data_IF_535564713850
#
_entry.id   IF_535564713850
#
_cell.length_a   1.000
_cell.length_b   1.000
_cell.length_c   1.000
_cell.angle_alpha   90.00
_cell.angle_beta   90.00
_cell.angle_gamma   90.00
#
_symmetry.space_group_name_H-M   'P 1'
#
loop_
_entity.id
_entity.type
_entity.pdbx_description
1 polymer ?
#
# COMPACT_ATOMS: atom_id res chain seq x y z
N UNK A 1 0.60 -3.23 -19.07
CA UNK A 1 1.20 -2.33 -17.97
C UNK A 1 1.15 -0.78 -17.74
N UNK A 2 0.29 -0.64 -16.86
CA UNK A 2 0.24 0.78 -17.04
C UNK A 2 1.61 1.25 -16.09
N UNK A 3 2.20 2.08 -16.83
CA UNK A 3 4.12 3.17 -16.86
C UNK A 3 3.48 4.03 -15.43
N UNK A 4 4.49 4.31 -14.74
CA UNK A 4 4.80 5.12 -13.70
C UNK A 4 4.43 6.12 -14.25
N UNK A 5 4.72 7.10 -15.59
CA UNK A 5 4.50 7.73 -16.41
C UNK A 5 3.28 8.18 -16.28
N UNK A 6 2.28 7.18 -16.58
CA UNK A 6 0.57 7.34 -17.06
C UNK A 6 -0.21 7.68 -15.47
N UNK A 7 0.06 7.38 -14.34
CA UNK A 7 0.06 7.51 -13.13
C UNK A 7 0.56 9.24 -13.19
N UNK A 8 1.82 9.49 -13.20
CA UNK A 8 1.49 11.08 -13.45
C UNK A 8 0.98 11.64 -14.02
N UNK A 9 0.49 11.01 -14.98
CA UNK A 9 -0.65 11.91 -16.37
C UNK A 9 -2.11 12.26 -15.86
N UNK A 10 -2.54 11.18 -15.06
CA UNK A 10 -3.33 11.26 -14.74
C UNK A 10 -3.53 12.09 -13.02
N UNK A 11 -3.08 12.15 -12.31
CA UNK A 11 -2.89 13.38 -11.15
C UNK A 11 -2.35 14.23 -11.98
N UNK A 12 -1.95 14.86 -13.02
CA UNK A 12 -1.96 16.30 -13.61
C UNK A 12 -3.27 16.89 -14.14
N UNK A 13 -3.66 15.52 -15.03
CA UNK A 13 -5.21 15.97 -15.51
C UNK A 13 -6.37 15.80 -14.21
N UNK A 14 -6.21 15.32 -12.85
CA UNK A 14 -7.23 15.46 -11.66
C UNK A 14 -8.27 14.23 -12.54
N UNK A 15 -7.97 13.16 -13.28
CA UNK A 15 -8.36 11.85 -13.20
C UNK A 15 -7.63 11.04 -12.30
N UNK A 16 -8.02 10.68 -11.34
CA UNK A 16 -7.71 10.16 -10.32
C UNK A 16 -9.08 9.18 -9.19
N UNK A 17 -9.45 8.00 -10.55
CA UNK A 17 -10.67 7.26 -9.84
C UNK A 17 -10.63 6.66 -8.90
N UNK A 18 -9.68 6.35 -8.23
CA UNK A 18 -9.02 5.52 -6.60
C UNK A 18 -8.81 6.44 -5.41
N UNK A 19 -9.42 7.89 -5.79
CA UNK A 19 -8.90 9.33 -5.03
C UNK A 19 -10.25 8.85 -4.33
N UNK A 20 -10.08 8.88 -3.03
CA UNK A 20 -11.37 9.21 -1.98
C UNK A 20 -12.37 8.57 -1.79
N UNK A 21 -11.84 7.19 -2.07
CA UNK A 21 -12.43 5.81 -1.33
C UNK A 21 -12.56 6.00 0.02
N UNK A 22 -13.70 5.01 0.51
CA UNK A 22 -13.63 5.08 1.51
C UNK A 22 -12.23 3.98 2.56
N UNK A 23 -12.27 4.21 3.65
CA UNK A 23 -10.93 3.47 4.18
C UNK A 23 -11.36 2.13 4.41
N UNK A 24 -10.57 0.97 4.17
CA UNK A 24 -11.06 -0.61 3.90
C UNK A 24 -11.22 -0.79 5.67
N UNK A 25 -11.95 -1.52 5.69
CA UNK A 25 -12.65 -2.10 7.20
C UNK A 25 -11.82 -2.81 7.56
N UNK A 26 -10.73 -3.67 6.78
CA UNK A 26 -9.49 -4.60 7.29
C UNK A 26 -8.09 -3.67 7.85
N UNK A 27 -8.28 -2.23 6.98
CA UNK A 27 -7.36 -1.65 7.64
C UNK A 27 -8.30 -1.03 9.22
N UNK A 28 -9.11 -0.50 9.32
CA UNK A 28 -9.76 -0.33 10.59
C UNK A 28 -9.74 -1.33 11.51
N UNK A 29 -10.25 -2.88 11.10
CA UNK A 29 -9.51 -3.60 12.45
C UNK A 29 -8.57 -3.95 12.94
N UNK A 30 -7.47 -4.06 11.47
CA UNK A 30 -5.84 -3.53 12.88
C UNK A 30 -5.71 -2.66 13.75
N UNK A 31 -6.55 -1.52 13.29
CA UNK A 31 -6.13 -0.43 13.77
C UNK A 31 -6.71 -0.24 15.57
N UNK A 32 -7.90 -0.43 14.99
CA UNK A 32 -8.97 -0.34 16.21
C UNK A 32 -9.87 -1.58 16.63
N UNK A 33 -9.48 -2.85 16.09
CA UNK A 33 -10.24 -3.71 16.53
C UNK A 33 -9.96 -4.67 17.46
N UNK A 34 -10.51 -5.39 18.08
CA UNK A 34 -10.19 -6.21 19.05
C UNK A 34 -8.62 -6.80 19.30
N UNK A 35 -8.07 -7.04 18.76
CA UNK A 35 -6.58 -7.49 18.25
C UNK A 35 -5.92 -6.28 17.49
N UNK A 36 -6.48 -4.78 17.99
CA UNK A 36 -5.29 -3.58 17.06
C UNK A 36 -4.29 -4.14 17.55
N UNK A 37 -3.11 -3.49 16.03
CA UNK A 37 -2.01 -3.70 16.59
C UNK A 37 -1.55 -2.14 17.27
N UNK A 38 -0.58 -2.23 18.20
CA UNK A 38 0.06 -0.84 19.11
C UNK A 38 0.65 0.02 18.07
N UNK A 39 0.24 1.12 18.11
CA UNK A 39 0.78 1.69 17.66
C UNK A 39 2.64 2.21 17.32
N UNK A 40 3.09 2.06 16.08
CA UNK A 40 4.66 2.20 15.77
C UNK A 40 4.51 3.52 14.99
N UNK A 41 5.24 2.40 13.62
CA UNK A 41 6.05 2.89 12.84
C UNK A 41 5.38 2.29 11.51
N UNK A 42 5.32 3.14 10.36
CA UNK A 42 4.09 2.47 8.96
C UNK A 42 4.87 3.26 8.12
N UNK A 43 4.51 2.54 7.04
CA UNK A 43 4.96 3.27 5.55
C UNK A 43 3.78 2.61 4.74
N UNK A 44 3.12 3.84 3.91
CA UNK A 44 2.13 3.33 2.70
C UNK A 44 2.51 3.53 1.61
N UNK A 45 2.53 2.74 0.70
CA UNK A 45 3.19 2.56 -0.66
C UNK A 45 1.90 2.77 -1.31
N UNK A 46 2.48 3.67 -2.36
CA UNK A 46 1.90 4.05 -3.35
C UNK A 46 0.82 4.96 -2.82
N UNK A 47 0.76 6.08 -1.75
CA UNK A 47 -0.29 6.81 -0.84
C UNK A 47 -0.82 7.22 -1.42
N UNK A 48 -0.79 7.94 -2.72
CA UNK A 48 -1.78 8.75 -3.29
C UNK A 48 -1.95 9.87 -2.84
N UNK A 49 -3.20 10.54 -2.31
CA UNK A 49 -3.16 11.56 -1.57
C UNK A 49 -3.39 11.30 -0.51
N UNK A 50 -3.08 10.45 0.23
CA UNK A 50 -2.31 10.28 1.68
C UNK A 50 -3.76 9.87 2.97
N UNK A 51 -5.15 9.44 1.96
CA UNK A 51 -5.55 9.28 2.83
C UNK A 51 -5.61 8.37 4.41
N UNK A 52 -5.38 7.00 3.46
CA UNK A 52 -4.71 5.96 5.12
C UNK A 52 -3.55 6.20 5.58
N UNK A 53 -2.65 7.08 4.77
CA UNK A 53 -1.41 7.81 5.93
C UNK A 53 -1.76 8.46 6.92
N UNK A 54 -3.01 9.55 6.51
CA UNK A 54 -3.47 10.10 7.75
C UNK A 54 -4.30 9.84 8.62
N UNK A 55 -5.26 8.76 8.36
CA UNK A 55 -5.75 6.98 8.84
C UNK A 55 -4.65 6.99 10.34
N UNK A 56 -3.69 6.56 9.69
CA UNK A 56 -2.89 6.05 10.78
C UNK A 56 -2.26 7.11 11.51
N UNK A 57 -1.66 8.51 11.08
CA UNK A 57 -1.34 9.46 11.99
C UNK A 57 -2.52 9.83 12.74
N UNK A 58 -3.35 9.94 12.71
CA UNK A 58 -4.73 10.22 13.60
C UNK A 58 -4.59 9.46 14.78
N UNK A 59 -4.26 7.93 14.21
CA UNK A 59 -4.25 6.99 15.92
C UNK A 59 -3.13 6.25 16.58
N UNK A 60 -1.88 7.91 16.29
CA UNK A 60 -0.89 8.16 16.91
C UNK A 60 0.16 6.85 16.12
N UNK A 61 0.64 6.32 14.65
CA UNK A 61 1.16 5.90 14.39
C UNK A 61 2.34 6.85 13.38
N UNK A 62 3.79 6.64 13.69
CA UNK A 62 4.59 7.54 12.62
C UNK A 62 4.41 6.80 11.36
N UNK A 63 4.12 8.05 10.81
CA UNK A 63 4.15 7.38 9.25
C UNK A 63 5.09 8.43 7.99
N UNK A 64 5.63 7.17 7.19
CA UNK A 64 5.22 7.75 5.64
C UNK A 64 4.60 7.63 4.45
N UNK A 65 4.72 8.15 3.86
CA UNK A 65 3.71 7.78 2.34
C UNK A 65 4.50 8.09 1.36
N UNK A 66 4.69 7.16 0.76
CA UNK A 66 5.50 7.52 -0.49
C UNK A 66 4.80 7.10 -1.93
N UNK A 67 4.96 7.58 -2.80
CA UNK A 67 4.01 7.55 -4.56
C UNK A 67 5.32 8.16 -5.14
N UNK A 68 5.14 7.74 -6.26
CA UNK A 68 5.89 8.09 -7.35
C UNK A 68 5.56 9.61 -8.35
N UNK A 69 4.18 10.02 -7.97
CA UNK A 69 3.30 11.05 -8.45
C UNK A 69 3.34 12.49 -7.29
N UNK A 70 4.66 13.29 -7.96
CA UNK A 70 4.64 14.71 -6.86
C UNK A 70 3.11 15.47 -6.32
N UNK A 71 2.08 15.03 -8.02
CA UNK A 71 0.88 15.97 -7.33
C UNK A 71 -0.01 15.13 -6.53
N UNK A 72 0.36 13.96 -6.35
CA UNK A 72 -0.60 12.83 -5.33
C UNK A 72 0.14 13.31 -4.19
N UNK A 73 1.62 13.52 -3.75
CA UNK A 73 2.04 14.22 -2.47
C UNK A 73 1.72 15.87 -2.00
N UNK A 74 1.55 16.08 -2.60
CA UNK A 74 1.74 17.61 -2.86
C UNK A 74 0.23 17.87 -2.38
N UNK A 75 -1.30 16.95 -2.76
CA UNK A 75 -2.57 16.90 -2.45
C UNK A 75 -2.61 16.83 -0.90
N UNK A 76 -1.76 15.27 -0.94
CA UNK A 76 -1.39 14.68 0.50
C UNK A 76 -1.09 15.52 1.28
N UNK A 77 -0.06 16.17 1.29
CA UNK A 77 0.71 17.16 2.42
C UNK A 77 -1.15 18.07 3.07
N UNK A 78 -1.45 18.58 1.89
CA UNK A 78 -2.24 19.78 1.91
C UNK A 78 -3.51 18.90 2.74
N UNK A 79 -4.08 18.11 2.80
CA UNK A 79 -4.70 17.39 3.64
C UNK A 79 -4.44 16.99 5.01
N UNK A 80 -3.24 16.14 5.28
CA UNK A 80 -2.39 16.27 6.33
C UNK A 80 -1.88 17.63 6.96
N UNK A 81 -2.00 18.50 6.54
CA UNK A 81 -2.13 19.83 7.45
C UNK A 81 -3.65 20.51 7.45
N UNK A 82 -4.19 20.28 6.90
CA UNK A 82 -5.81 20.50 7.12
C UNK A 82 -6.69 19.68 8.29
N UNK A 83 -5.59 18.28 8.00
CA UNK A 83 -6.12 17.20 9.19
C UNK A 83 -5.24 17.82 10.47
N UNK A 84 -4.52 18.31 10.89
CA UNK A 84 -3.72 18.54 11.99
C UNK A 84 -2.78 17.60 12.25
N UNK A 85 -2.05 16.53 11.61
CA UNK A 85 -1.27 15.62 11.75
C UNK A 85 -0.49 15.69 10.73
N UNK A 86 0.73 15.25 10.85
CA UNK A 86 2.39 14.85 10.86
C UNK A 86 1.99 13.57 9.78
N UNK A 87 2.75 13.54 9.12
CA UNK A 87 3.34 12.23 8.14
C UNK A 87 4.56 12.80 6.98
N UNK A 88 5.26 12.12 6.94
CA UNK A 88 6.49 12.68 6.00
C UNK A 88 6.28 12.00 4.65
N UNK A 89 5.74 12.60 3.74
CA UNK A 89 5.65 12.50 2.34
C UNK A 89 6.85 12.28 1.73
N UNK A 90 7.34 11.39 1.14
CA UNK A 90 8.49 11.11 0.27
C UNK A 90 8.07 10.72 -1.03
N UNK A 91 8.49 11.57 -1.98
CA UNK A 91 8.74 11.11 -3.47
C UNK A 91 9.85 10.00 -3.52
N UNK A 92 8.87 8.54 -3.45
CA UNK A 92 9.94 7.34 -3.93
C UNK A 92 9.10 6.21 -4.89
N UNK A 93 10.17 5.83 -5.36
CA UNK A 93 9.80 4.14 -6.50
C UNK A 93 9.56 3.06 -5.20
N UNK A 94 8.47 2.77 -4.91
CA UNK A 94 8.58 1.52 -4.66
C UNK A 94 9.26 0.25 -4.57
N UNK A 95 9.83 -0.54 -5.71
CA UNK A 95 11.21 -1.28 -6.32
C UNK A 95 12.66 -0.35 -5.85
N UNK A 96 12.75 0.84 -4.78
CA UNK A 96 14.05 1.43 -4.67
C UNK A 96 13.45 1.81 -3.48
N UNK A 97 12.80 1.46 -2.08
CA UNK A 97 12.56 2.15 -1.14
C UNK A 97 13.95 2.51 -0.40
N UNK A 98 14.77 1.30 -0.15
CA UNK A 98 15.94 1.34 0.47
C UNK A 98 17.39 1.87 0.36
N UNK A 99 17.14 2.70 -0.65
CA UNK A 99 17.93 3.76 -1.16
C UNK A 99 17.32 5.16 -1.42
N UNK A 100 16.01 5.44 -1.26
CA UNK A 100 15.40 6.37 -1.19
C UNK A 100 14.91 7.48 0.20
N UNK A 101 15.81 6.96 0.81
CA UNK A 101 15.72 7.58 2.48
C UNK A 101 14.60 7.67 3.40
N UNK A 102 13.66 6.11 2.90
CA UNK A 102 12.33 6.61 3.23
C UNK A 102 12.06 5.95 5.01
N UNK A 103 13.28 5.78 5.12
CA UNK A 103 13.53 4.88 7.07
C UNK A 103 13.67 3.63 6.59
N UNK A 104 13.24 2.85 7.53
CA UNK A 104 13.49 1.30 8.09
C UNK A 104 12.55 0.88 9.51
N UNK A 105 12.54 -0.20 9.32
CA UNK A 105 12.62 -1.01 10.87
C UNK A 105 10.92 -0.21 11.01
N UNK A 106 9.47 -0.55 10.11
CA UNK A 106 8.66 -0.38 9.78
C UNK A 106 7.68 -1.63 10.37
N UNK A 107 6.93 -1.08 11.28
CA UNK A 107 6.32 -2.38 12.10
C UNK A 107 5.12 -2.37 11.32
N UNK A 108 4.26 -1.61 10.46
CA UNK A 108 3.36 -2.11 9.46
C UNK A 108 3.75 -1.41 7.94
N UNK A 109 3.40 -2.32 6.96
CA UNK A 109 3.44 -1.64 5.67
C UNK A 109 1.98 -1.65 4.98
N UNK A 110 1.51 -0.74 4.63
CA UNK A 110 0.32 -0.76 3.64
C UNK A 110 0.60 -0.79 2.31
N UNK A 111 -0.22 -1.39 1.75
CA UNK A 111 -0.14 -1.30 -0.33
C UNK A 111 -1.78 -1.18 -0.88
N UNK A 112 -2.32 -0.45 -1.27
CA UNK A 112 -3.58 -0.14 -1.98
C UNK A 112 -3.81 -0.04 -3.04
N UNK A 113 -3.30 -1.18 -3.71
CA UNK A 113 -3.26 -1.02 -5.21
C UNK A 113 -1.94 -0.74 -5.72
N UNK A 114 -0.78 -1.06 -5.31
CA UNK A 114 0.86 -1.00 -5.70
C UNK A 114 1.24 -2.03 -6.72
N UNK A 115 1.15 -2.84 -5.62
CA UNK A 115 1.73 -4.57 -6.27
C UNK A 115 0.96 -5.06 -7.91
N UNK A 116 -0.29 -5.09 -8.16
CA UNK A 116 -1.09 -5.50 -8.65
C UNK A 116 -0.53 -5.08 -9.91
N UNK A 117 -0.37 -4.08 -10.14
CA UNK A 117 -0.24 -3.20 -11.18
C UNK A 117 1.44 -3.32 -12.03
N UNK A 118 2.13 -4.14 -10.96
CA UNK A 118 3.62 -4.17 -11.77
C UNK A 118 3.95 -5.22 -12.77
N UNK A 119 4.83 -5.39 -12.97
CA UNK A 119 5.77 -6.38 -13.94
C UNK A 119 6.36 -7.50 -13.13
N UNK A 120 6.62 -8.71 -13.69
CA UNK A 120 7.48 -9.19 -12.68
C UNK A 120 8.47 -9.48 -11.81
N UNK A 121 9.57 -9.09 -12.85
CA UNK A 121 10.72 -8.16 -12.44
C UNK A 121 10.37 -7.33 -11.27
N UNK A 122 9.95 -6.49 -11.71
CA UNK A 122 9.52 -4.98 -10.46
C UNK A 122 8.67 -5.74 -9.09
N UNK A 123 8.34 -6.25 -9.38
CA UNK A 123 7.56 -7.27 -8.01
C UNK A 123 8.65 -8.07 -7.23
N UNK A 124 9.16 -8.75 -7.89
CA UNK A 124 10.87 -9.10 -7.32
C UNK A 124 11.29 -8.53 -6.46
N UNK A 125 11.49 -7.02 -7.06
CA UNK A 125 12.55 -5.87 -6.28
C UNK A 125 11.21 -5.26 -5.56
N UNK A 126 10.25 -5.48 -5.53
CA UNK A 126 9.19 -4.58 -4.52
C UNK A 126 9.36 -5.51 -3.40
N UNK A 127 9.27 -6.53 -3.38
CA UNK A 127 9.06 -7.68 -2.34
C UNK A 127 10.76 -7.38 -1.49
N UNK A 128 11.72 -7.69 -2.55
CA UNK A 128 13.22 -7.48 -1.79
C UNK A 128 13.01 -6.32 -0.54
N UNK A 129 12.66 -4.69 -1.55
CA UNK A 129 12.29 -4.22 -1.00
C UNK A 129 11.41 -3.48 0.06
N UNK A 130 10.46 -4.07 0.50
CA UNK A 130 9.49 -4.21 1.21
C UNK A 130 10.69 -5.32 2.75
N UNK A 131 10.71 -6.26 2.27
CA UNK A 131 11.43 -7.11 3.17
C UNK A 131 12.82 -6.23 3.78
N UNK A 132 13.66 -5.79 3.20
CA UNK A 132 14.66 -4.39 3.41
C UNK A 132 14.38 -2.87 4.67
N UNK A 133 13.19 -2.95 4.76
CA UNK A 133 12.68 -1.65 5.05
C UNK A 133 11.67 -2.57 6.02
N UNK A 134 11.30 -3.50 6.32
CA UNK A 134 10.74 -4.04 7.50
C UNK A 134 11.25 -4.41 8.92
N UNK A 135 10.89 -3.81 9.93
CA UNK A 135 11.49 -4.72 11.18
C UNK A 135 10.89 -5.96 11.35
N UNK A 136 11.27 -6.47 11.96
CA UNK A 136 11.01 -8.22 12.35
C UNK A 136 9.05 -8.03 12.90
N UNK A 137 8.50 -9.11 12.44
CA UNK A 137 7.25 -9.45 12.87
C UNK A 137 6.25 -8.36 12.36
N UNK A 138 6.70 -7.58 11.51
CA UNK A 138 6.37 -6.25 10.70
C UNK A 138 5.18 -7.17 10.05
N UNK A 139 3.78 -6.78 10.56
CA UNK A 139 2.31 -6.59 9.54
C UNK A 139 2.28 -6.04 8.34
N UNK A 140 2.22 -6.67 7.21
CA UNK A 140 1.74 -6.27 5.95
C UNK A 140 0.47 -6.51 4.96
N UNK A 141 -0.09 -5.24 4.99
CA UNK A 141 -1.39 -5.51 4.83
C UNK A 141 -1.65 -4.97 3.11
N UNK A 142 -1.93 -5.99 1.87
CA UNK A 142 -1.93 -5.38 0.46
C UNK A 142 -3.30 -6.23 0.18
N UNK A 143 -3.79 -4.87 -0.36
CA UNK A 143 -5.37 -5.38 -1.04
C UNK A 143 -4.98 -4.84 -2.59
N UNK A 144 -5.47 -5.92 -3.70
CA UNK A 144 -4.92 -6.06 -4.58
C UNK A 144 -5.95 -6.36 -6.06
N UNK A 145 -6.28 -6.09 -6.63
CA UNK A 145 -7.21 -7.03 -8.21
C UNK A 145 -6.64 -8.26 -8.55
N UNK A 146 -7.43 -9.47 -8.42
CA UNK A 146 -6.75 -10.63 -9.16
C UNK A 146 -6.30 -10.59 -10.71
N UNK A 147 -6.20 -11.50 -11.25
CA UNK A 147 -5.75 -11.58 -12.92
C UNK A 147 -7.47 -11.71 -13.57
N UNK A 148 -7.55 -11.52 -14.71
CA UNK A 148 -8.92 -11.84 -15.35
C UNK A 148 -10.06 -10.40 -15.49
N UNK A 149 -9.75 -9.55 -14.72
CA UNK A 149 -10.52 -8.55 -14.32
C UNK A 149 -10.06 -7.93 -15.45
N UNK A 150 -11.69 -6.93 -15.98
CA UNK A 150 -11.40 -5.29 -16.64
C UNK A 150 -10.35 -4.46 -16.44
N UNK A 151 -9.82 -4.50 -15.04
CA UNK A 151 -9.35 -3.15 -14.83
C UNK A 151 -8.18 -2.62 -15.27
N UNK A 152 -8.01 -3.22 -16.28
CA UNK A 152 -6.51 -2.50 -17.46
C UNK A 152 -5.27 -2.42 -16.52
N UNK A 153 -5.55 -2.97 -15.18
CA UNK A 153 -3.71 -3.47 -14.53
C UNK A 153 -3.78 -5.33 -14.38
N UNK A 154 -2.37 -5.58 -14.56
CA UNK A 154 -2.46 -7.29 -14.13
C UNK A 154 -3.23 -8.38 -13.80
N UNK A 155 -3.38 -7.56 -12.48
CA UNK A 155 -3.88 -8.26 -11.18
C UNK A 155 -2.30 -9.06 -10.40
N UNK A 156 -2.95 -9.45 -9.71
CA UNK A 156 -2.17 -10.74 -9.03
C UNK A 156 -2.87 -11.66 -8.22
N UNK A 157 -2.84 -12.67 -8.03
CA UNK A 157 -3.55 -14.33 -7.31
C UNK A 157 -2.47 -14.78 -6.56
N UNK A 158 -3.35 -15.47 -5.28
CA UNK A 158 -3.02 -16.27 -3.95
C UNK A 158 -2.03 -16.72 -4.20
N UNK A 159 -1.60 -17.30 -5.30
CA UNK A 159 -0.39 -18.83 -5.50
C UNK A 159 0.84 -17.47 -5.95
N UNK A 160 0.65 -16.68 -6.54
CA UNK A 160 1.14 -15.67 -6.80
C UNK A 160 2.11 -15.00 -5.84
N UNK A 161 1.07 -14.97 -4.89
CA UNK A 161 1.98 -13.88 -3.55
C UNK A 161 2.50 -14.96 -2.62
N UNK A 162 1.68 -15.82 -2.29
CA UNK A 162 2.46 -17.06 -1.65
C UNK A 162 4.18 -17.06 -2.32
N UNK A 163 3.63 -17.39 -3.36
CA UNK A 163 5.38 -17.75 -3.93
C UNK A 163 6.61 -16.80 -3.92
N UNK A 164 6.34 -15.68 -4.01
CA UNK A 164 7.17 -14.62 -4.08
C UNK A 164 7.03 -13.58 -2.60
N UNK A 165 5.92 -13.97 -1.65
CA UNK A 165 6.62 -13.51 -0.22
C UNK A 165 7.08 -14.63 0.89
N UNK A 166 6.73 -15.90 0.53
CA UNK A 166 6.92 -16.90 1.60
C UNK A 166 8.43 -17.07 2.01
N UNK A 167 9.78 -17.09 0.94
CA UNK A 167 11.02 -16.83 1.69
C UNK A 167 11.34 -15.86 2.62
N UNK A 168 10.16 -14.76 2.79
CA UNK A 168 10.54 -13.70 4.11
C UNK A 168 9.14 -13.15 5.27
N UNK A 169 8.28 -13.88 4.33
CA UNK A 169 6.74 -13.54 4.91
C UNK A 169 5.94 -14.93 5.17
N UNK A 170 5.09 -14.43 6.38
CA UNK A 170 4.09 -15.87 6.26
C UNK A 170 3.14 -15.07 5.99
N UNK A 171 1.76 -15.84 5.12
CA UNK A 171 0.74 -14.97 4.71
C UNK A 171 0.05 -15.82 6.00
N UNK A 172 -0.56 -14.94 7.04
CA UNK A 172 -1.83 -15.12 8.01
C UNK A 172 -2.85 -15.38 7.72
N UNK A 173 -3.44 -13.95 6.31
CA UNK A 173 -4.71 -14.21 5.81
C UNK A 173 -5.29 -14.05 4.68
N UNK A 174 -6.28 -14.58 3.78
CA UNK A 174 -6.22 -14.08 2.76
C UNK A 174 -7.99 -13.98 2.49
N UNK A 175 -8.50 -13.06 2.02
CA UNK A 175 -10.37 -12.75 1.52
C UNK A 175 -10.16 -12.73 0.32
N UNK A 176 -11.39 -12.80 -0.15
CA UNK A 176 -12.22 -11.83 -1.26
C UNK A 176 -12.45 -10.38 -0.70
N UNK A 177 -12.35 -9.35 -1.23
CA UNK A 177 -12.64 -7.79 -0.72
C UNK A 177 -13.31 -7.25 -2.05
N UNK A 178 -14.79 -6.85 -1.20
CA UNK A 178 -15.63 -6.27 -1.98
C UNK A 178 -15.25 -4.43 -1.55
N UNK A 179 -14.72 -3.79 -0.99
CA UNK A 179 -14.47 -2.61 -0.65
C UNK A 179 -13.89 -2.22 -1.71
N UNK A 180 -12.60 -2.94 -2.29
CA UNK A 180 -11.66 -2.23 -3.11
C UNK A 180 -12.07 -2.36 -4.12
N UNK A 181 -13.42 -2.73 -4.96
CA UNK A 181 -14.03 -2.18 -6.18
C UNK A 181 -16.24 -2.85 -5.94
N UNK A 182 -16.74 -2.38 -6.82
CA UNK A 182 -18.09 -2.60 -6.65
C UNK A 182 -18.52 -3.24 -7.51
N UNK A 183 -17.53 -3.59 -8.47
CA UNK A 183 -17.61 -3.82 -9.66
C UNK A 183 -17.67 -5.51 -9.62
N UNK A 184 -18.48 -6.82 -10.24
CA UNK A 184 -18.01 -8.01 -10.24
C UNK A 184 -17.30 -8.47 -10.88
N UNK A 185 -16.64 -7.89 -12.16
CA UNK A 185 -15.87 -8.09 -13.07
C UNK A 185 -14.55 -7.47 -12.65
N UNK A 186 -14.13 -6.71 -11.57
CA UNK A 186 -13.21 -6.42 -11.15
C UNK A 186 -12.66 -6.74 -9.78
N UNK A 187 -12.58 -8.25 -9.81
CA UNK A 187 -12.52 -9.11 -8.45
C UNK A 187 -10.94 -8.30 -7.63
N UNK A 188 -11.06 -8.23 -6.37
CA UNK A 188 -9.74 -8.17 -5.61
C UNK A 188 -9.95 -8.76 -4.40
N UNK A 189 -9.12 -9.04 -3.79
CA UNK A 189 -8.47 -9.83 -2.62
C UNK A 189 -7.83 -8.56 -1.71
N UNK A 190 -7.84 -9.35 -0.45
CA UNK A 190 -6.94 -8.75 0.68
C UNK A 190 -5.84 -9.71 1.45
N UNK A 191 -4.58 -8.97 1.61
CA UNK A 191 -3.31 -10.13 2.37
C UNK A 191 -3.37 -10.03 3.21
N UNK A 192 -3.31 -10.30 4.12
CA UNK A 192 -2.38 -10.12 5.65
C UNK A 192 -1.24 -11.25 5.56
N UNK A 193 -0.19 -10.47 5.86
CA UNK A 193 1.51 -10.73 6.04
C UNK A 193 2.17 -10.98 7.47
N UNK A 194 2.66 -11.79 7.57
CA UNK A 194 3.57 -11.18 8.39
C UNK A 194 5.43 -11.51 8.50
N UNK A 195 6.19 -10.24 8.46
CA UNK A 195 7.89 -10.83 8.45
C UNK A 195 8.08 -11.67 9.68
N UNK A 196 8.87 -12.81 8.89
CA UNK A 196 9.32 -13.96 9.64
C UNK A 196 10.35 -12.82 10.43
N UNK A 197 10.76 -13.77 11.75
CA UNK A 197 11.92 -13.24 12.32
C UNK A 197 13.14 -13.03 11.85
#
# INVERSE_FOLDING_TARGET
MVSTLVYQAFYRIGFTPWDGHALSSALQELIEGPAALPAGTAIDIGCGTGDAAIYLARHGWRVTGVDVAAKALEKARAKAAAAHVRVDFTRADATRLSSAGVGKDFTLILDSGCLHGMSDAARDRYVAELSAVAAPQTRLLIFAYTPGGQTGVRGIDHAEIERRFTPHWELVSAADDAEMTDKPEHPARRYLLQRRA
#
